data_IF_205788076041
#
_entry.id   IF_205788076041
#
_cell.length_a   1.000
_cell.length_b   1.000
_cell.length_c   1.000
_cell.angle_alpha   90.00
_cell.angle_beta   90.00
_cell.angle_gamma   90.00
#
_symmetry.space_group_name_H-M   'P 1'
#
loop_
_entity.id
_entity.type
_entity.pdbx_description
1 polymer ?
#
# COMPACT_ATOMS: atom_id res chain seq x y z
N UNK A 1 8.58 -9.83 -4.73
CA UNK A 1 9.40 -9.79 -3.50
C UNK A 1 11.04 -9.92 -4.15
N UNK A 2 11.33 -10.21 -5.08
CA UNK A 2 12.88 -10.77 -5.69
C UNK A 2 13.59 -9.31 -5.81
N UNK A 3 14.73 -9.06 -5.11
CA UNK A 3 15.47 -8.19 -5.16
C UNK A 3 16.69 -8.87 -5.74
N UNK A 4 17.49 -8.22 -6.28
CA UNK A 4 18.87 -8.41 -7.27
C UNK A 4 19.98 -7.43 -7.68
N UNK A 5 19.67 -6.47 -6.67
CA UNK A 5 20.87 -5.79 -6.65
C UNK A 5 20.49 -4.85 -8.63
N UNK A 6 19.58 -4.89 -9.28
CA UNK A 6 19.37 -4.77 -10.03
C UNK A 6 18.19 -3.86 -10.61
N UNK A 7 18.70 -2.55 -11.42
CA UNK A 7 16.78 -1.47 -12.13
C UNK A 7 15.91 -2.65 -11.98
N UNK A 8 15.34 -3.44 -13.16
CA UNK A 8 14.17 -4.15 -13.33
C UNK A 8 14.20 -5.05 -12.33
N UNK A 9 14.63 -5.64 -11.21
CA UNK A 9 14.62 -6.23 -10.36
C UNK A 9 14.71 -5.50 -8.63
N UNK A 10 14.18 -4.45 -8.22
CA UNK A 10 14.34 -3.55 -6.76
C UNK A 10 13.88 -3.99 -5.94
N UNK A 11 13.32 -4.98 -5.73
CA UNK A 11 12.56 -5.77 -5.09
C UNK A 11 10.83 -4.64 -4.45
N UNK A 12 10.19 -5.39 -3.44
CA UNK A 12 8.90 -4.91 -3.07
C UNK A 12 7.95 -5.04 -4.05
N UNK A 13 7.97 -5.41 -5.13
CA UNK A 13 6.86 -5.56 -5.90
C UNK A 13 5.52 -5.75 -5.37
N UNK A 14 5.10 -6.64 -4.49
CA UNK A 14 3.80 -7.08 -4.03
C UNK A 14 3.51 -5.63 -2.86
N UNK A 15 4.50 -5.13 -2.09
CA UNK A 15 4.27 -3.81 -1.84
C UNK A 15 3.90 -2.34 -2.47
N UNK A 16 4.82 -2.43 -3.68
CA UNK A 16 4.47 -1.29 -4.79
C UNK A 16 2.84 -1.86 -4.91
N UNK A 17 2.29 -2.90 -5.85
CA UNK A 17 1.24 -3.28 -5.61
C UNK A 17 -0.01 -2.76 -4.60
N UNK A 18 0.18 -3.17 -3.38
CA UNK A 18 -1.10 -2.50 -2.28
C UNK A 18 -1.01 -1.15 -2.36
N UNK A 19 0.13 -0.13 -2.50
CA UNK A 19 0.57 1.39 -2.31
C UNK A 19 -0.33 1.71 -3.96
N UNK A 20 -0.20 1.03 -4.88
CA UNK A 20 -0.80 1.05 -5.81
C UNK A 20 -2.64 0.99 -5.72
N UNK A 21 -3.12 -0.30 -4.75
CA UNK A 21 -4.21 -0.23 -4.23
C UNK A 21 -4.75 0.27 -3.49
N UNK A 22 -4.03 1.01 -2.63
CA UNK A 22 -4.01 2.14 -1.73
C UNK A 22 -4.72 3.64 -2.37
N UNK A 23 -3.77 3.52 -3.39
CA UNK A 23 -4.24 5.07 -4.13
C UNK A 23 -5.78 4.90 -4.92
N UNK A 24 -5.91 3.52 -5.18
CA UNK A 24 -7.00 3.64 -5.94
C UNK A 24 -8.38 3.43 -5.30
N UNK A 25 -8.31 3.43 -3.72
CA UNK A 25 -8.93 3.51 -2.50
C UNK A 25 -9.39 4.69 -2.47
N UNK A 26 -8.07 5.81 -2.42
CA UNK A 26 -7.78 7.07 -2.14
C UNK A 26 -8.69 8.07 -3.15
N UNK A 27 -8.58 7.74 -4.32
CA UNK A 27 -9.04 8.40 -5.63
C UNK A 27 -10.58 7.93 -6.05
N UNK A 28 -11.35 6.82 -5.20
CA UNK A 28 -12.57 6.51 -6.25
C UNK A 28 -13.10 6.24 -4.75
N UNK A 29 -13.08 5.98 -3.13
CA UNK A 29 -14.16 5.62 -2.65
C UNK A 29 -14.86 6.51 -1.87
N UNK A 30 -15.12 7.93 -2.34
CA UNK A 30 -16.28 8.37 -2.06
C UNK A 30 -17.67 8.08 -3.71
N UNK A 31 -16.52 7.56 -4.46
CA UNK A 31 -17.47 7.12 -5.43
C UNK A 31 -18.90 6.24 -5.23
N UNK A 32 -17.94 5.65 -3.90
CA UNK A 32 -18.93 4.19 -3.19
C UNK A 32 -18.94 4.76 -1.55
N UNK A 33 -19.26 5.72 -1.68
CA UNK A 33 -20.11 6.52 -0.09
C UNK A 33 -19.05 6.37 1.38
N UNK A 34 -17.88 6.04 0.67
CA UNK A 34 -16.81 5.88 1.77
C UNK A 34 -16.42 7.17 1.82
N UNK A 35 -15.36 7.70 2.95
CA UNK A 35 -14.80 9.04 3.30
C UNK A 35 -12.84 8.45 2.88
N UNK A 36 -12.33 9.08 2.07
CA UNK A 36 -11.25 8.89 1.61
C UNK A 36 -10.25 9.38 2.84
N UNK A 37 -10.78 10.41 3.88
CA UNK A 37 -9.57 10.78 5.13
C UNK A 37 -10.12 9.51 6.38
N UNK A 38 -10.77 8.62 6.08
CA UNK A 38 -11.42 7.64 7.29
C UNK A 38 -11.22 6.26 6.49
N UNK A 39 -10.05 5.78 5.67
CA UNK A 39 -9.51 4.91 5.21
C UNK A 39 -8.57 4.03 6.77
N UNK A 40 -9.08 2.96 6.76
CA UNK A 40 -8.09 1.99 7.69
C UNK A 40 -7.55 0.67 7.44
N UNK A 41 -6.86 0.57 7.28
CA UNK A 41 -5.77 -0.69 6.92
C UNK A 41 -5.75 -1.44 7.69
N UNK A 42 -5.72 -3.33 7.93
CA UNK A 42 -5.66 -4.13 8.34
C UNK A 42 -5.53 -5.14 7.78
N UNK A 43 -4.43 -6.25 8.90
CA UNK A 43 -4.05 -7.41 8.03
C UNK A 43 -3.72 -8.30 9.40
N UNK A 44 -3.48 -9.94 9.05
CA UNK A 44 -3.01 -10.47 9.48
C UNK A 44 -1.62 -11.13 8.93
N UNK A 45 -0.51 -11.55 9.68
CA UNK A 45 0.79 -12.75 9.82
C UNK A 45 1.43 -11.80 8.80
N UNK A 46 1.82 -11.86 7.82
CA UNK A 46 2.15 -10.60 6.69
C UNK A 46 1.79 -9.58 6.25
N UNK A 47 0.57 -9.75 6.23
CA UNK A 47 -0.76 -8.62 6.16
C UNK A 47 -0.19 -7.81 7.32
N UNK A 48 -0.26 -7.96 8.38
CA UNK A 48 0.38 -7.54 9.29
C UNK A 48 1.38 -6.51 9.21
N UNK A 49 2.52 -7.31 9.06
CA UNK A 49 3.42 -6.68 8.54
C UNK A 49 3.59 -5.89 7.12
N UNK A 50 2.91 -6.27 6.60
CA UNK A 50 2.82 -4.76 5.27
C UNK A 50 1.80 -3.61 5.63
N UNK A 51 0.36 -4.12 6.54
CA UNK A 51 0.71 -2.57 7.59
C UNK A 51 0.96 -1.57 7.78
N UNK A 52 2.35 -2.36 8.72
CA UNK A 52 3.29 -1.85 9.66
C UNK A 52 4.38 -0.78 8.63
N UNK A 53 4.56 -1.94 7.79
CA UNK A 53 5.62 -0.83 6.21
C UNK A 53 5.05 0.15 5.58
N UNK A 54 3.83 -0.29 5.55
CA UNK A 54 2.68 1.29 4.67
C UNK A 54 2.91 2.02 5.78
N UNK A 55 2.53 2.37 7.11
CA UNK A 55 2.88 3.42 8.36
C UNK A 55 3.90 4.26 8.07
N UNK A 56 5.43 3.33 7.75
CA UNK A 56 6.52 3.69 7.91
C UNK A 56 6.84 4.36 6.40
N UNK A 57 6.31 3.80 5.24
CA UNK A 57 6.58 3.88 4.09
C UNK A 57 5.50 5.90 3.73
N UNK A 58 7.00 6.38 3.04
CA UNK A 58 6.20 8.13 2.36
C UNK A 58 5.47 7.13 1.13
N UNK A 59 6.02 6.05 0.51
CA UNK A 59 4.94 6.17 -0.57
C UNK A 59 3.22 5.76 -0.42
N UNK A 60 3.22 5.63 1.07
CA UNK A 60 1.68 5.33 1.49
C UNK A 60 0.98 6.50 2.32
N UNK A 61 1.84 7.58 2.54
CA UNK A 61 1.60 8.80 3.40
C UNK A 61 0.76 9.63 2.34
N UNK A 62 -0.77 9.61 3.03
CA UNK A 62 -1.53 10.33 1.87
C UNK A 62 -2.52 9.37 1.26
N UNK A 63 -2.20 8.36 0.90
CA UNK A 63 -2.86 7.60 0.15
C UNK A 63 -4.54 7.31 0.93
#
# INVERSE_FOLDING_TARGET
>A
FLSLDHANATGNAGLKDQVLGLKWVQDNIRNFGGDPKRVTIFGQSSGAVAVELHKMSDLSKGT
#
